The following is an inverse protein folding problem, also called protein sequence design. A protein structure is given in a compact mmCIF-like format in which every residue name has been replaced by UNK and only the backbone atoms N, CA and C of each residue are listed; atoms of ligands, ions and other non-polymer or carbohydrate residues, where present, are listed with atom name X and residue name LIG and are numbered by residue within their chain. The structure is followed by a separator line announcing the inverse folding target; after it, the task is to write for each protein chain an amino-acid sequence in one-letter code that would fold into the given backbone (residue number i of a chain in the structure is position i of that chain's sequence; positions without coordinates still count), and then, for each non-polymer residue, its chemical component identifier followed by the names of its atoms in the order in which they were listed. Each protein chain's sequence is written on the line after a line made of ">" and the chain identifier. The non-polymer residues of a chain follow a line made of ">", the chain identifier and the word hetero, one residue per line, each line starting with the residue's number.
data_IF_577840339156
#
_entry.id   IF_577840339156
#
_cell.length_a   1.000
_cell.length_b   1.000
_cell.length_c   1.000
_cell.angle_alpha   90.00
_cell.angle_beta   90.00
_cell.angle_gamma   90.00
#
_symmetry.space_group_name_H-M   'P 1'
#
loop_
_entity.id
_entity.type
_entity.pdbx_description
1 polymer ?
#
# COMPACT_ATOMS: atom_id res chain seq x y z
N UNK A 1 19.94 -19.54 -9.10
CA UNK A 1 20.16 -18.76 -7.21
C UNK A 1 19.21 -18.33 -6.60
N UNK A 2 18.94 -18.57 -5.92
CA UNK A 2 17.75 -17.76 -4.91
C UNK A 2 17.92 -16.37 -4.92
N UNK A 3 16.73 -15.78 -5.27
CA UNK A 3 16.77 -14.50 -4.99
C UNK A 3 16.11 -14.04 -3.02
N UNK A 4 17.12 -14.18 -2.46
CA UNK A 4 16.71 -13.72 -1.06
C UNK A 4 15.73 -12.16 -1.04
N UNK A 5 14.62 -12.59 -0.45
CA UNK A 5 13.54 -11.65 -0.25
C UNK A 5 14.17 -11.10 1.34
N UNK A 6 14.05 -9.89 1.75
CA UNK A 6 14.35 -9.48 3.72
C UNK A 6 14.06 -9.45 4.43
N UNK A 7 14.54 -9.86 5.09
CA UNK A 7 13.53 -10.32 6.83
C UNK A 7 13.67 -8.77 7.21
N UNK A 8 14.53 -7.97 7.22
CA UNK A 8 13.62 -6.72 7.41
C UNK A 8 13.47 -5.98 6.52
N UNK A 9 12.03 -5.69 7.02
CA UNK A 9 11.07 -4.87 6.10
C UNK A 9 10.91 -3.24 6.36
N UNK A 10 11.99 -3.05 6.21
CA UNK A 10 11.82 -1.41 6.21
C UNK A 10 11.93 -0.72 5.04
N UNK A 11 11.49 0.60 4.60
CA UNK A 11 11.61 0.97 3.35
C UNK A 11 12.73 0.68 2.78
N UNK A 12 14.04 0.95 2.94
CA UNK A 12 15.54 1.14 2.33
C UNK A 12 15.89 -0.43 1.93
N UNK A 13 15.26 -1.30 3.14
CA UNK A 13 15.55 -2.73 2.83
C UNK A 13 14.77 -3.23 1.61
N UNK A 14 13.31 -3.15 1.27
CA UNK A 14 12.53 -3.48 0.30
C UNK A 14 13.34 -2.61 -1.30
N UNK A 15 14.11 -1.66 -0.92
CA UNK A 15 14.17 -0.81 -2.25
C UNK A 15 15.44 -1.60 -2.45
N UNK A 16 16.27 -1.82 -1.45
CA UNK A 16 17.67 -2.99 -1.63
C UNK A 16 17.17 -4.19 -2.56
N UNK A 17 16.24 -4.91 -2.01
CA UNK A 17 15.84 -6.03 -2.61
C UNK A 17 15.64 -5.79 -4.44
N UNK A 18 14.69 -4.56 -4.36
CA UNK A 18 14.19 -4.37 -5.77
C UNK A 18 15.49 -3.64 -6.49
N UNK A 19 16.35 -3.23 -5.89
CA UNK A 19 18.02 -3.32 -6.76
C UNK A 19 18.77 -4.60 -7.17
N UNK A 20 18.72 -5.46 -6.29
CA UNK A 20 18.81 -6.90 -6.30
C UNK A 20 18.00 -8.06 -7.40
N UNK A 21 16.73 -7.17 -7.18
CA UNK A 21 15.98 -7.75 -8.25
C UNK A 21 15.97 -7.59 -9.67
N UNK A 22 16.64 -6.11 -9.99
CA UNK A 22 16.74 -5.86 -11.23
C UNK A 22 18.23 -6.02 -12.25
N UNK A 23 18.66 -6.92 -11.47
CA UNK A 23 20.17 -7.25 -11.57
C UNK A 23 20.27 -9.13 -11.69
N UNK A 24 18.94 -9.37 -10.94
CA UNK A 24 19.05 -11.13 -10.96
C UNK A 24 18.01 -11.58 -12.36
N UNK A 25 18.89 -12.99 -12.82
CA UNK A 25 18.08 -13.48 -13.55
C UNK A 25 16.49 -14.04 -13.26
N UNK A 26 15.89 -13.85 -14.71
CA UNK A 26 14.24 -13.96 -14.81
C UNK A 26 14.11 -15.15 -14.42
N UNK A 27 15.13 -16.96 -14.45
CA UNK A 27 14.56 -17.78 -13.46
C UNK A 27 14.92 -18.13 -11.95
N UNK A 28 15.66 -17.13 -11.75
CA UNK A 28 16.14 -17.13 -10.05
C UNK A 28 14.90 -16.92 -9.54
N UNK A 29 14.42 -18.37 -8.27
CA UNK A 29 13.14 -18.32 -7.57
C UNK A 29 12.99 -17.40 -6.78
N UNK A 30 12.22 -17.09 -5.92
CA UNK A 30 12.23 -15.82 -4.52
C UNK A 30 12.09 -16.84 -3.78
N UNK A 31 13.03 -16.50 -2.57
CA UNK A 31 13.26 -17.22 -1.39
C UNK A 31 12.54 -16.33 -0.77
N UNK A 32 11.09 -16.84 0.08
CA UNK A 32 10.63 -16.06 1.39
C UNK A 32 10.81 -16.28 2.84
N UNK A 33 11.39 -15.66 3.29
CA UNK A 33 11.64 -15.97 4.33
C UNK A 33 10.60 -15.85 5.67
N UNK A 34 10.55 -17.28 6.78
CA UNK A 34 9.73 -17.30 7.71
C UNK A 34 9.37 -15.97 8.72
N UNK A 35 10.69 -15.28 9.05
CA UNK A 35 10.09 -14.03 10.22
C UNK A 35 10.46 -13.15 9.41
N UNK A 36 10.17 -12.22 9.99
CA UNK A 36 10.17 -10.91 9.55
C UNK A 36 10.44 -9.81 10.82
N UNK A 37 10.83 -8.70 10.80
CA UNK A 37 10.98 -7.52 11.79
C UNK A 37 10.66 -6.02 10.75
N UNK A 38 10.30 -5.33 12.01
CA UNK A 38 10.42 -4.09 11.42
C UNK A 38 9.23 -3.49 10.57
N UNK A 39 8.23 -4.10 10.40
CA UNK A 39 7.21 -3.75 9.15
C UNK A 39 6.14 -2.44 9.31
N UNK A 40 6.74 -1.48 10.24
CA UNK A 40 6.09 -0.22 10.74
C UNK A 40 6.25 0.24 9.80
N UNK A 41 5.93 1.80 9.68
CA UNK A 41 6.00 2.90 9.03
C UNK A 41 6.00 2.63 7.72
N UNK A 42 5.19 2.15 7.39
CA UNK A 42 5.94 1.79 5.23
C UNK A 42 6.05 0.61 4.87
N UNK A 43 6.82 -0.31 5.99
CA UNK A 43 7.91 -1.17 5.88
C UNK A 43 6.19 -2.53 4.98
N UNK A 44 5.43 -2.78 5.62
CA UNK A 44 4.47 -3.84 5.00
C UNK A 44 4.30 -3.23 3.43
N UNK A 45 4.00 -1.98 3.31
CA UNK A 45 3.75 -1.06 1.74
C UNK A 45 4.38 -1.24 0.83
N UNK A 46 6.06 -1.22 1.07
CA UNK A 46 7.11 -1.53 0.54
C UNK A 46 7.36 -2.72 0.06
N UNK A 47 6.94 -3.87 0.99
CA UNK A 47 7.34 -5.19 0.78
C UNK A 47 6.10 -5.63 -0.40
N UNK A 48 4.62 -5.22 0.20
CA UNK A 48 3.96 -5.97 -1.02
C UNK A 48 4.53 -5.16 -2.33
N UNK A 49 4.63 -3.96 -2.73
CA UNK A 49 5.36 -3.20 -3.45
C UNK A 49 6.48 -3.67 -4.17
N UNK A 50 7.11 -4.21 -3.77
CA UNK A 50 8.49 -5.26 -3.79
C UNK A 50 8.17 -6.18 -4.88
N UNK A 51 7.36 -6.96 -3.70
CA UNK A 51 6.25 -8.24 -4.25
C UNK A 51 5.74 -8.15 -5.67
N UNK A 52 5.17 -6.99 -5.74
CA UNK A 52 4.22 -6.38 -6.83
C UNK A 52 5.23 -6.76 -8.23
N UNK A 53 6.24 -6.03 -8.05
CA UNK A 53 7.47 -5.57 -9.17
C UNK A 53 8.33 -6.87 -9.52
N UNK A 54 8.36 -7.70 -8.26
CA UNK A 54 8.78 -9.15 -8.91
C UNK A 54 8.14 -9.92 -9.74
N UNK A 55 7.29 -9.75 -9.05
CA UNK A 55 5.73 -10.90 -9.83
C UNK A 55 5.71 -10.34 -11.50
N UNK A 56 5.77 -9.41 -11.67
CA UNK A 56 5.45 -8.62 -12.78
C UNK A 56 6.54 -8.33 -13.82
N UNK A 57 7.72 -9.02 -13.20
CA UNK A 57 9.55 -8.53 -13.80
C UNK A 57 10.04 -10.39 -13.94
N UNK A 58 9.05 -11.49 -13.47
CA UNK A 58 9.35 -12.71 -13.59
C UNK A 58 8.56 -13.70 -14.31
N UNK A 59 9.23 -14.43 -15.19
CA UNK A 59 7.86 -15.34 -16.16
C UNK A 59 7.66 -16.74 -15.27
N UNK A 60 8.66 -17.17 -14.97
CA UNK A 60 8.66 -18.53 -13.66
C UNK A 60 7.99 -18.28 -12.30
N UNK A 61 8.28 -17.07 -11.81
CA UNK A 61 7.36 -16.74 -10.67
C UNK A 61 7.26 -18.24 -9.41
N UNK A 62 8.52 -18.39 -9.43
CA UNK A 62 8.50 -19.31 -8.59
C UNK A 62 9.42 -19.13 -7.34
N UNK A 63 8.27 -19.74 -6.23
CA UNK A 63 8.85 -19.10 -4.48
C UNK A 63 9.18 -20.71 -3.96
N UNK A 64 10.61 -20.26 -2.80
CA UNK A 64 10.78 -21.60 -2.19
C UNK A 64 10.65 -20.33 -1.10
N UNK A 65 9.46 -20.75 0.09
CA UNK A 65 9.25 -20.15 1.41
C UNK A 65 10.43 -21.14 2.22
N UNK A 66 11.16 -20.29 3.23
CA UNK A 66 12.13 -20.65 3.96
C UNK A 66 11.33 -21.50 5.11
N UNK A 67 12.79 -21.77 6.22
CA UNK A 67 12.42 -22.13 7.40
C UNK A 67 12.57 -23.32 7.99
N UNK A 68 12.03 -24.43 9.06
CA UNK A 68 11.95 -25.82 9.41
C UNK A 68 9.94 -25.84 10.08
N UNK A 69 9.13 -25.94 8.68
CA UNK A 69 8.40 -25.72 9.72
C UNK A 69 8.05 -27.42 10.12
N UNK A 70 7.08 -26.99 10.99
CA UNK A 70 6.41 -28.61 11.43
C UNK A 70 5.71 -29.32 10.62
N UNK A 71 4.90 -29.15 10.03
CA UNK A 71 4.37 -29.48 8.51
C UNK A 71 4.65 -28.58 7.56
N UNK A 72 3.75 -29.22 6.69
CA UNK A 72 3.29 -27.88 5.44
C UNK A 72 2.16 -27.16 5.99
N UNK A 73 1.38 -27.86 6.55
CA UNK A 73 -0.06 -26.91 7.20
C UNK A 73 0.64 -25.55 7.78
N UNK A 74 1.52 -25.46 8.71
CA UNK A 74 2.43 -24.32 9.47
C UNK A 74 2.89 -23.44 8.58
N UNK A 75 3.51 -23.93 7.39
CA UNK A 75 4.24 -23.07 6.93
C UNK A 75 2.83 -22.35 5.63
N UNK A 76 1.87 -23.27 5.30
CA UNK A 76 0.62 -22.92 4.44
C UNK A 76 0.31 -21.02 5.27
N UNK A 77 -0.27 -21.71 6.50
CA UNK A 77 -0.49 -20.54 7.66
C UNK A 77 0.23 -19.26 7.51
N UNK A 78 0.86 -19.63 7.49
CA UNK A 78 2.45 -18.46 7.88
C UNK A 78 2.76 -17.86 6.80
N UNK A 79 2.54 -18.08 5.17
CA UNK A 79 2.52 -17.81 4.24
C UNK A 79 1.56 -16.94 3.68
N UNK A 80 0.26 -17.48 4.00
CA UNK A 80 -1.58 -16.38 3.98
C UNK A 80 -1.66 -15.74 4.74
N UNK A 81 -1.38 -15.74 6.21
CA UNK A 81 -1.26 -14.66 6.88
C UNK A 81 -0.56 -13.42 7.24
N UNK A 82 -0.13 -13.70 6.32
CA UNK A 82 1.10 -12.34 6.33
C UNK A 82 0.86 -11.53 4.30
N UNK A 83 0.64 -9.97 4.59
CA UNK A 83 0.19 -9.38 3.55
C UNK A 83 1.33 -9.84 2.48
N UNK A 84 2.34 -9.32 2.20
CA UNK A 84 3.42 -9.47 1.15
C UNK A 84 3.95 -10.98 0.72
N UNK A 85 3.50 -12.11 1.98
CA UNK A 85 3.49 -13.41 1.39
C UNK A 85 2.54 -14.20 1.00
N UNK A 86 1.28 -13.40 0.91
CA UNK A 86 -0.03 -14.01 0.39
C UNK A 86 -0.21 -12.90 -1.17
N UNK A 87 0.33 -11.55 -0.99
CA UNK A 87 0.13 -11.33 -1.99
C UNK A 87 1.42 -11.93 -3.61
N UNK A 88 2.99 -12.48 -2.73
CA UNK A 88 3.93 -13.44 -3.24
C UNK A 88 3.13 -14.82 -4.17
N UNK A 89 2.04 -15.22 -3.24
CA UNK A 89 1.81 -16.90 -3.61
C UNK A 89 0.37 -16.47 -4.56
N UNK A 90 -0.06 -15.22 -4.57
CA UNK A 90 -0.80 -15.07 -5.84
C UNK A 90 -0.62 -14.84 -6.84
N UNK A 91 0.46 -14.03 -7.00
CA UNK A 91 1.36 -13.76 -7.91
C UNK A 91 2.35 -15.08 -8.38
N UNK A 92 2.46 -16.29 -7.80
CA UNK A 92 3.68 -17.14 -8.11
C UNK A 92 2.60 -18.17 -9.19
N UNK A 93 3.70 -19.09 -9.60
CA UNK A 93 3.19 -20.10 -10.43
C UNK A 93 3.25 -21.82 -9.81
N UNK A 94 4.61 -21.26 -9.09
CA UNK A 94 4.62 -22.52 -8.10
C UNK A 94 4.92 -22.31 -6.84
N UNK A 95 4.96 -23.18 -5.66
CA UNK A 95 5.82 -22.74 -4.26
C UNK A 95 6.39 -24.37 -4.02
N UNK A 96 7.07 -24.06 -3.46
CA UNK A 96 7.96 -25.09 -3.03
C UNK A 96 8.26 -24.65 -1.33
N UNK A 97 8.56 -25.63 -0.27
CA UNK A 97 9.19 -25.84 0.70
C UNK A 97 10.89 -25.77 0.47
N UNK A 98 11.91 -25.00 0.74
CA UNK A 98 13.09 -25.53 1.20
C UNK A 98 14.00 -26.46 1.61
N UNK A 99 12.62 -27.47 2.16
CA UNK A 99 13.22 -28.41 2.18
C UNK A 99 12.42 -30.35 1.46
N UNK A 100 11.39 -29.28 0.85
CA UNK A 100 11.21 -30.60 -0.18
C UNK A 100 10.66 -30.38 -1.35
N UNK A 101 10.75 -30.58 -2.41
CA UNK A 101 10.75 -30.52 -3.96
C UNK A 101 9.52 -30.60 -4.42
N UNK A 102 7.89 -31.04 -3.50
CA UNK A 102 6.63 -30.88 -3.22
C UNK A 102 5.91 -29.27 -3.45
N UNK A 103 5.14 -29.33 -4.85
CA UNK A 103 4.62 -27.81 -4.67
C UNK A 103 3.06 -28.20 -4.06
N UNK A 104 3.68 -26.77 -3.18
CA UNK A 104 2.49 -26.88 -2.17
C UNK A 104 1.71 -25.59 -3.01
N UNK A 105 1.64 -24.86 -4.31
CA UNK A 105 1.01 -24.19 -4.84
C UNK A 105 -0.68 -24.77 -4.67
N UNK A 106 -1.09 -25.86 -4.51
CA UNK A 106 -2.76 -26.49 -4.63
C UNK A 106 -3.00 -26.34 -3.31
N UNK A 107 -2.16 -26.28 -2.33
CA UNK A 107 -2.62 -26.27 -0.35
C UNK A 107 -2.53 -24.59 -0.10
N UNK A 108 -1.75 -23.58 -0.94
CA UNK A 108 -1.94 -22.40 -0.59
C UNK A 108 -2.34 -22.04 -1.41
N UNK A 109 -3.43 -22.14 -2.93
CA UNK A 109 -4.28 -21.51 -3.18
C UNK A 109 -5.81 -22.11 -2.21
N UNK A 110 -5.86 -23.25 -1.78
CA UNK A 110 -7.36 -23.25 -1.23
C UNK A 110 -7.13 -22.68 0.29
N UNK A 111 -6.14 -22.63 1.05
CA UNK A 111 -6.12 -21.96 2.32
C UNK A 111 -6.53 -20.60 2.19
N UNK A 112 -5.53 -19.44 1.01
CA UNK A 112 -6.04 -18.46 0.34
C UNK A 112 -7.59 -18.15 0.68
N UNK A 113 -8.10 -19.21 -0.82
CA UNK A 113 -9.59 -19.06 -0.60
C UNK A 113 -10.41 -18.82 0.19
N UNK A 114 -10.25 -19.84 1.11
CA UNK A 114 -10.99 -19.71 2.79
C UNK A 114 -10.79 -18.52 3.18
N UNK A 115 -9.21 -17.84 3.35
CA UNK A 115 -9.10 -16.50 3.68
C UNK A 115 -9.74 -15.90 3.37
N UNK A 116 -9.64 -15.42 2.03
CA UNK A 116 -10.56 -14.41 1.19
C UNK A 116 -12.13 -14.66 1.79
N UNK A 117 -12.63 -15.28 1.59
CA UNK A 117 -14.21 -15.78 1.51
C UNK A 117 -14.13 -15.87 3.40
N UNK A 118 -13.33 -16.01 4.63
CA UNK A 118 -13.50 -15.37 5.41
C UNK A 118 -13.58 -14.26 5.93
N UNK A 119 -12.83 -13.18 5.07
CA UNK A 119 -12.48 -11.74 5.22
C UNK A 119 -13.52 -11.02 4.79
N UNK A 120 -14.47 -11.46 4.10
CA UNK A 120 -15.88 -10.74 3.37
C UNK A 120 -16.87 -10.56 4.50
N UNK A 121 -16.54 -11.98 5.43
CA UNK A 121 -17.65 -11.82 6.94
C UNK A 121 -17.22 -11.16 8.03
N UNK A 122 -16.14 -10.41 8.21
CA UNK A 122 -15.53 -9.62 9.00
C UNK A 122 -15.61 -8.16 8.79
N UNK A 123 -15.90 -7.36 9.11
CA UNK A 123 -16.08 -5.93 9.28
C UNK A 123 -14.37 -5.04 9.38
N UNK A 124 -13.93 -5.49 9.57
CA UNK A 124 -11.81 -5.30 9.58
C UNK A 124 -11.14 -6.38 8.73
N UNK A 125 -12.01 -7.34 8.19
CA UNK A 125 -10.70 -8.42 7.32
C UNK A 125 -10.51 -8.96 7.92
N UNK A 126 -9.07 -9.30 7.52
CA UNK A 126 -7.73 -10.46 8.16
C UNK A 126 -7.57 -9.62 9.02
N UNK A 127 -6.53 -10.21 10.14
CA UNK A 127 -6.20 -9.69 11.03
C UNK A 127 -4.65 -10.40 12.12
N UNK A 128 -3.28 -9.77 12.02
CA UNK A 128 -2.61 -10.03 12.71
C UNK A 128 -1.86 -9.13 13.59
N UNK A 129 -2.26 -9.43 15.29
CA UNK A 129 -1.91 -8.76 16.38
C UNK A 129 -2.86 -7.12 15.46
N UNK A 130 -2.07 -6.05 15.86
CA UNK A 130 -2.78 -4.10 15.57
C UNK A 130 -3.28 -4.40 14.19
N UNK A 131 -2.17 -5.04 12.88
CA UNK A 131 -2.61 -5.14 11.67
C UNK A 131 -3.91 -5.82 11.44
N UNK A 132 -5.03 -5.17 10.48
CA UNK A 132 -6.09 -5.44 9.93
C UNK A 132 -5.84 -5.27 8.58
N UNK A 133 -6.47 -6.10 8.02
CA UNK A 133 -6.10 -5.79 6.36
C UNK A 133 -7.25 -6.86 5.49
N UNK A 134 -7.08 -5.69 4.11
CA UNK A 134 -8.00 -6.88 3.44
C UNK A 134 -7.49 -6.78 1.58
N UNK A 135 -7.22 -7.94 1.41
CA UNK A 135 -6.85 -8.37 -0.35
C UNK A 135 -7.59 -8.67 -1.27
N UNK A 136 -7.05 -7.83 -2.78
CA UNK A 136 -8.35 -7.77 -3.42
C UNK A 136 -7.63 -9.29 -4.59
N UNK A 137 -8.26 -9.89 -5.11
CA UNK A 137 -7.03 -10.96 -6.14
C UNK A 137 -7.93 -10.09 -7.47
N UNK A 138 -8.21 -9.30 -8.57
CA UNK A 138 -9.08 -8.53 -9.06
C UNK A 138 -8.90 -9.06 -10.60
N UNK A 139 -7.55 -10.25 -11.21
CA UNK A 139 -8.15 -10.93 -12.18
C UNK A 139 -9.10 -12.41 -11.85
N UNK A 140 -9.65 -12.01 -10.79
CA UNK A 140 -10.45 -13.26 -10.21
C UNK A 140 -11.94 -12.80 -9.37
N UNK A 141 -12.85 -13.56 -9.27
CA UNK A 141 -14.07 -13.70 -8.77
C UNK A 141 -13.92 -12.88 -7.06
N UNK A 142 -12.47 -13.22 -6.37
CA UNK A 142 -12.06 -12.70 -5.14
C UNK A 142 -11.47 -10.80 -5.23
N UNK A 143 -11.53 -10.25 -6.50
CA UNK A 143 -11.36 -9.02 -6.76
C UNK A 143 -12.41 -8.08 -6.31
N UNK A 144 -13.54 -8.42 -5.82
CA UNK A 144 -14.81 -7.64 -4.91
C UNK A 144 -15.33 -7.94 -4.00
N UNK A 145 -14.38 -7.98 -2.31
CA UNK A 145 -14.68 -7.99 -1.50
C UNK A 145 -16.65 -7.08 -1.08
N UNK A 146 -17.06 -8.14 -0.40
CA UNK A 146 -18.68 -7.48 -0.48
C UNK A 146 -18.33 -6.06 0.66
N UNK A 147 -17.30 -6.18 1.47
CA UNK A 147 -16.99 -5.10 2.30
C UNK A 147 -17.17 -3.99 1.72
N UNK A 148 -16.60 -3.66 0.35
CA UNK A 148 -16.36 -2.74 -0.37
C UNK A 148 -17.09 -2.35 -1.70
N UNK A 149 -17.86 -3.42 -1.91
CA UNK A 149 -18.50 -3.46 -2.83
C UNK A 149 -19.67 -4.27 -3.15
N UNK A 150 -20.89 -3.71 -3.75
CA UNK A 150 -22.39 -3.83 -4.25
C UNK A 150 -21.97 -5.32 -5.30
N UNK A 151 -22.81 -5.97 -5.35
CA UNK A 151 -22.97 -7.03 -6.42
C UNK A 151 -24.47 -6.80 -7.06
N UNK A 152 -25.27 -5.82 -8.04
CA UNK A 152 -26.21 -5.60 -8.14
C UNK A 152 -26.31 -6.97 -8.98
N UNK A 153 -28.15 -7.46 -9.54
CA UNK A 153 -28.07 -8.54 -10.33
C UNK A 153 -27.61 -7.81 -11.94
N UNK A 154 -27.43 -8.65 -12.35
CA UNK A 154 -26.94 -8.84 -13.82
C UNK A 154 -25.93 -7.69 -14.05
N UNK A 155 -25.04 -6.89 -12.99
CA UNK A 155 -24.39 -5.51 -13.49
C UNK A 155 -22.59 -5.91 -12.97
N UNK A 156 -21.84 -5.33 -13.36
CA UNK A 156 -20.74 -5.29 -12.92
C UNK A 156 -20.47 -5.14 -11.53
N UNK A 157 -19.71 -5.53 -10.20
CA UNK A 157 -19.82 -5.74 -8.89
C UNK A 157 -19.28 -3.98 -8.97
N UNK A 158 -20.21 -2.81 -8.02
CA UNK A 158 -19.72 -1.19 -8.06
C UNK A 158 -19.27 -1.28 -6.67
N UNK A 159 -18.05 -0.34 -6.59
CA UNK A 159 -17.42 0.17 -5.13
C UNK A 159 -18.50 1.20 -4.31
N UNK A 160 -18.98 0.66 -2.76
CA UNK A 160 -19.80 1.25 -2.53
C UNK A 160 -20.01 2.46 -2.05
N UNK A 161 -20.86 2.91 -1.51
CA UNK A 161 -20.67 4.42 -1.50
C UNK A 161 -20.38 5.00 -0.04
N UNK A 162 -19.74 6.16 0.11
CA UNK A 162 -18.65 6.96 0.99
C UNK A 162 -19.10 6.20 2.43
N UNK A 163 -20.40 6.65 3.14
CA UNK A 163 -20.56 5.88 4.35
C UNK A 163 -20.40 4.59 4.61
N UNK A 164 -20.77 4.00 3.84
CA UNK A 164 -20.44 2.39 3.68
C UNK A 164 -18.82 2.10 4.29
N UNK A 165 -18.32 3.05 3.04
CA UNK A 165 -17.04 2.84 3.27
C UNK A 165 -16.23 3.05 4.63
N UNK A 166 -16.71 4.41 4.92
CA UNK A 166 -15.97 4.54 6.19
C UNK A 166 -16.16 3.74 7.13
N UNK A 167 -17.68 2.85 7.53
CA UNK A 167 -17.45 1.84 8.55
C UNK A 167 -16.86 1.11 8.38
N UNK A 168 -16.27 0.61 7.16
CA UNK A 168 -15.33 -0.49 7.25
C UNK A 168 -14.52 -0.14 7.61
N UNK A 169 -13.39 0.87 6.88
CA UNK A 169 -12.24 2.09 7.89
C UNK A 169 -12.28 2.10 9.21
N UNK A 170 -13.48 2.53 9.96
CA UNK A 170 -13.68 2.59 11.03
C UNK A 170 -13.50 1.69 12.03
N UNK A 171 -14.21 0.75 11.38
CA UNK A 171 -13.91 -1.15 12.00
C UNK A 171 -12.48 -1.65 12.05
N UNK A 172 -11.91 -1.31 11.05
CA UNK A 172 -10.39 -1.55 11.09
C UNK A 172 -9.75 -0.61 11.97
N UNK A 173 -9.55 0.06 12.09
CA UNK A 173 -8.90 1.43 13.01
C UNK A 173 -9.07 1.06 14.23
N UNK A 174 -10.49 0.62 14.63
CA UNK A 174 -10.83 0.71 16.17
C UNK A 174 -10.18 -0.61 16.44
N UNK A 175 -10.34 -1.78 15.45
CA UNK A 175 -9.53 -2.73 15.88
C UNK A 175 -8.09 -3.04 15.99
N UNK A 176 -7.60 -2.27 15.44
CA UNK A 176 -6.23 -1.86 15.58
C UNK A 176 -5.89 -1.01 16.31
N UNK A 177 -6.81 0.01 17.41
CA UNK A 177 -6.49 0.47 18.49
C UNK A 177 -6.43 -0.12 19.70
N UNK A 178 -7.81 -1.18 19.46
CA UNK A 178 -8.31 -1.73 20.91
C UNK A 178 -6.84 -2.90 20.99
N UNK A 179 -6.28 -3.73 20.02
CA UNK A 179 -5.35 -4.42 20.40
C UNK A 179 -3.90 -3.93 20.74
N UNK A 180 -3.86 -2.51 20.33
CA UNK A 180 -2.43 -1.84 20.69
C UNK A 180 -2.84 -1.46 22.34
N UNK A 181 -4.07 -0.90 23.37
CA UNK A 181 -4.41 -0.69 24.99
C UNK A 181 -3.83 0.42 24.78
N UNK A 182 -4.23 1.07 25.57
CA UNK A 182 -4.06 2.52 25.93
C UNK A 182 -3.88 3.50 25.59
N UNK A 183 -4.71 3.85 24.26
CA UNK A 183 -5.22 4.62 23.26
C UNK A 183 -6.33 4.82 23.19
N UNK A 184 -6.76 6.36 22.81
CA UNK A 184 -8.14 6.52 22.82
C UNK A 184 -8.36 6.67 21.30
N UNK A 185 -9.45 6.67 21.44
CA UNK A 185 -10.12 6.17 19.86
C UNK A 185 -10.47 7.61 19.56
N UNK A 186 -10.25 7.63 17.41
CA UNK A 186 -9.99 8.97 17.39
C UNK A 186 -11.96 9.49 17.80
N UNK A 187 -11.64 10.67 17.68
CA UNK A 187 -12.78 11.62 17.36
C UNK A 187 -13.71 11.33 16.40
N UNK A 188 -15.24 11.40 16.44
CA UNK A 188 -15.78 10.95 15.36
C UNK A 188 -15.71 11.83 13.96
N UNK A 189 -15.12 13.30 14.56
CA UNK A 189 -14.72 14.20 13.08
C UNK A 189 -13.76 13.51 12.86
N UNK A 190 -12.28 13.69 13.44
CA UNK A 190 -11.50 12.48 12.84
C UNK A 190 -11.71 11.27 12.06
N UNK A 191 -12.24 10.61 12.50
CA UNK A 191 -12.82 9.37 11.94
C UNK A 191 -13.73 9.30 10.46
N UNK A 192 -14.21 10.31 10.35
CA UNK A 192 -14.93 11.00 9.31
C UNK A 192 -14.07 11.60 8.00
N UNK A 193 -12.94 12.29 8.67
CA UNK A 193 -11.76 12.55 7.61
C UNK A 193 -11.07 11.45 7.04
N UNK A 194 -10.88 10.93 8.26
CA UNK A 194 -10.21 9.15 7.73
C UNK A 194 -10.98 8.72 7.15
N UNK A 195 -11.95 8.23 6.83
CA UNK A 195 -13.45 7.83 5.93
C UNK A 195 -13.27 8.32 4.54
N UNK A 196 -13.51 9.96 4.58
CA UNK A 196 -13.15 10.46 3.40
C UNK A 196 -12.08 9.98 3.16
N UNK A 197 -10.65 10.57 2.75
CA UNK A 197 -9.29 9.72 2.95
C UNK A 197 -9.22 8.56 2.23
N UNK A 198 -9.75 7.37 3.12
CA UNK A 198 -9.51 6.24 2.22
C UNK A 198 -10.66 5.84 1.23
N UNK A 199 -12.04 6.54 1.11
CA UNK A 199 -12.42 6.40 -0.41
C UNK A 199 -11.93 7.11 -1.30
N UNK A 200 -11.27 8.13 -1.40
CA UNK A 200 -10.84 8.78 -2.50
C UNK A 200 -9.87 7.56 -2.95
N UNK A 201 -8.88 7.47 -1.93
CA UNK A 201 -7.72 6.93 -2.53
C UNK A 201 -8.03 5.54 -2.66
N UNK A 202 -9.30 5.01 -2.67
CA UNK A 202 -10.20 3.49 -2.68
C UNK A 202 -10.83 3.44 -4.17
N UNK A 203 -10.93 4.67 -4.28
CA UNK A 203 -11.90 4.73 -5.54
C UNK A 203 -10.91 4.83 -7.15
N UNK A 204 -9.41 5.93 -6.60
CA UNK A 204 -8.45 5.88 -7.55
C UNK A 204 -8.05 4.74 -7.28
N UNK A 205 -7.47 3.78 -7.23
CA UNK A 205 -6.96 2.32 -7.02
C UNK A 205 -7.95 1.42 -7.69
N UNK A 206 -9.20 1.24 -7.62
CA UNK A 206 -10.26 0.95 -8.21
C UNK A 206 -10.57 1.48 -9.67
N UNK A 207 -10.39 2.35 -9.59
CA UNK A 207 -10.13 3.38 -11.09
C UNK A 207 -9.23 2.91 -11.90
N UNK A 208 -8.11 3.17 -11.72
CA UNK A 208 -7.01 3.56 -12.30
C UNK A 208 -5.88 2.10 -11.76
N UNK A 209 -5.80 1.55 -10.80
CA UNK A 209 -4.92 0.01 -9.97
C UNK A 209 -5.44 -0.98 -10.80
N UNK A 210 -6.16 -1.07 -11.05
CA UNK A 210 -6.81 -2.44 -11.42
C UNK A 210 -7.39 -2.69 -12.49
N UNK A 211 -6.93 -1.82 -13.76
CA UNK A 211 -7.26 -1.66 -15.06
C UNK A 211 -5.35 -1.94 -15.71
N UNK A 212 -5.70 -2.84 -17.29
CA UNK A 212 -4.48 -2.76 -18.03
C UNK A 212 -4.16 -1.38 -18.38
N UNK A 213 -3.68 -1.67 -20.06
CA UNK A 213 -3.36 -0.43 -20.62
C UNK A 213 -4.65 -0.19 -21.07
N UNK A 214 -5.65 -0.74 -21.23
CA UNK A 214 -6.85 -0.03 -21.45
C UNK A 214 -7.83 0.42 -20.40
N UNK A 215 -8.66 0.54 -20.18
CA UNK A 215 -10.05 1.19 -18.99
C UNK A 215 -10.95 0.08 -18.91
N UNK A 216 -11.13 -0.57 -20.29
CA UNK A 216 -11.99 -2.32 -20.35
C UNK A 216 -11.87 -3.22 -19.79
N UNK A 217 -10.07 -3.30 -20.06
CA UNK A 217 -9.69 -4.39 -19.17
C UNK A 217 -8.93 -4.78 -17.91
N UNK A 218 -9.41 -5.57 -17.10
CA UNK A 218 -8.85 -5.88 -15.57
C UNK A 218 -7.38 -6.21 -16.00
N UNK A 219 -6.28 -6.39 -14.92
CA UNK A 219 -5.24 -6.50 -14.96
C UNK A 219 -5.21 -7.68 -14.82
N UNK A 220 -4.16 -8.53 -14.98
CA UNK A 220 -3.98 -9.86 -14.90
C UNK A 220 -2.33 -10.03 -15.05
N UNK A 221 -1.51 -10.35 -13.96
CA UNK A 221 -2.12 -10.72 -12.57
C UNK A 221 -2.64 -9.66 -12.40
N UNK A 222 -3.70 -9.32 -11.39
CA UNK A 222 -3.50 -7.97 -10.45
C UNK A 222 -4.28 -8.25 -9.02
N UNK A 223 -3.80 -7.27 -8.54
CA UNK A 223 -4.12 -7.61 -6.67
C UNK A 223 -4.00 -6.23 -5.98
N UNK A 224 -4.55 -5.88 -4.89
CA UNK A 224 -4.69 -4.87 -4.20
C UNK A 224 -4.64 -5.40 -3.18
N UNK A 225 -4.32 -4.35 -1.91
CA UNK A 225 -3.81 -4.33 -0.49
C UNK A 225 -4.41 -3.11 0.53
N UNK A 226 -5.20 -3.28 1.16
CA UNK A 226 -5.36 -2.09 1.88
C UNK A 226 -4.89 -2.49 3.35
N UNK A 227 -4.86 -1.99 4.34
CA UNK A 227 -4.48 -1.88 5.66
C UNK A 227 -4.54 -0.90 6.77
N UNK A 228 -4.94 -1.56 7.67
CA UNK A 228 -4.95 -0.50 8.98
C UNK A 228 -3.85 -1.17 9.88
N UNK A 229 -3.23 -0.67 10.84
CA UNK A 229 -2.01 -0.74 11.53
C UNK A 229 -1.69 -0.28 12.74
N UNK A 230 -1.62 -0.47 14.00
CA UNK A 230 -1.88 -0.24 15.42
C UNK A 230 -0.10 0.23 15.33
N UNK A 231 0.60 1.07 15.55
CA UNK A 231 1.99 1.57 16.05
C UNK A 231 2.14 1.88 17.10
N UNK A 232 2.67 1.44 18.51
CA UNK A 232 2.79 1.43 19.57
C UNK A 232 4.39 1.28 19.82
N UNK A 233 5.38 2.45 20.52
CA UNK A 233 6.93 2.34 20.25
C UNK A 233 7.28 2.64 21.30
N UNK A 234 8.56 2.56 22.33
CA UNK A 234 9.15 3.43 23.37
C UNK A 234 9.52 4.44 22.37
N UNK A 235 9.89 5.47 22.91
CA UNK A 235 10.51 6.37 22.28
C UNK A 235 11.57 7.07 21.54
N UNK A 236 12.59 5.80 22.43
CA UNK A 236 13.99 5.47 21.84
C UNK A 236 14.21 5.13 20.84
N UNK A 237 12.99 3.95 20.36
CA UNK A 237 12.75 3.37 19.69
C UNK A 237 12.27 4.29 18.18
N UNK A 238 11.55 5.38 18.21
CA UNK A 238 11.11 5.95 17.05
C UNK A 238 12.07 6.97 17.09
N UNK A 239 12.78 7.59 18.04
CA UNK A 239 13.60 8.48 17.98
C UNK A 239 15.33 7.61 16.82
N UNK A 240 15.41 6.47 17.05
CA UNK A 240 15.89 5.30 16.22
C UNK A 240 15.63 5.16 14.99
N UNK A 241 14.33 5.40 14.79
CA UNK A 241 13.45 5.27 13.41
C UNK A 241 14.12 6.95 12.44
N UNK A 242 13.63 8.08 13.19
CA UNK A 242 13.94 9.01 12.56
C UNK A 242 15.17 9.29 12.60
N UNK A 243 16.24 8.93 12.95
CA UNK A 243 17.99 8.58 12.56
C UNK A 243 18.09 8.08 11.24
N UNK A 244 16.81 6.93 10.68
CA UNK A 244 17.89 6.54 9.51
C UNK A 244 16.87 5.98 8.50
N UNK A 245 15.60 6.81 9.01
CA UNK A 245 14.73 6.58 7.66
C UNK A 245 14.16 8.44 7.76
N UNK A 246 15.34 9.14 6.72
CA UNK A 246 15.04 10.09 6.57
C UNK A 246 13.50 10.80 6.12
N UNK A 247 13.02 10.44 5.40
CA UNK A 247 11.82 11.45 4.64
C UNK A 247 10.98 11.28 6.34
N UNK A 248 10.81 10.35 7.22
CA UNK A 248 9.99 10.15 8.22
C UNK A 248 10.57 11.00 9.67
N UNK A 249 11.26 11.46 9.52
CA UNK A 249 12.34 12.15 10.55
C UNK A 249 11.79 13.60 11.06
N UNK A 250 11.63 14.47 10.97
CA UNK A 250 10.84 15.32 10.99
C UNK A 250 9.70 15.23 11.10
N UNK A 251 9.17 14.19 10.98
CA UNK A 251 7.57 14.08 11.00
C UNK A 251 7.31 13.38 12.47
N UNK A 252 8.44 12.45 12.96
CA UNK A 252 8.84 11.67 13.72
C UNK A 252 9.07 12.48 14.93
N UNK A 253 9.73 13.86 14.45
CA UNK A 253 10.38 14.93 16.04
C UNK A 253 9.26 15.48 15.98
N UNK A 254 8.24 16.14 14.87
CA UNK A 254 7.51 16.76 15.84
C UNK A 254 6.87 16.58 16.64
N UNK A 255 5.85 14.90 16.67
CA UNK A 255 5.58 14.15 17.78
C UNK A 255 6.18 14.03 19.08
N UNK A 256 6.53 15.21 19.58
CA UNK A 256 7.30 15.21 21.07
C UNK A 256 6.08 15.36 22.17
N UNK A 257 5.83 14.13 22.42
CA UNK A 257 5.25 14.11 23.55
C UNK A 257 5.95 13.74 24.56
N UNK A 258 5.10 14.64 26.24
CA UNK A 258 6.14 14.03 27.22
C UNK A 258 5.92 12.55 27.52
N UNK A 259 5.56 11.99 26.47
CA UNK A 259 5.32 10.44 27.11
C UNK A 259 6.38 9.43 26.66
N UNK A 260 6.55 8.67 27.57
CA UNK A 260 7.74 7.27 27.18
C UNK A 260 7.51 6.71 25.86
N UNK A 261 5.93 6.09 25.15
CA UNK A 261 5.93 5.77 24.28
C UNK A 261 5.05 6.77 23.02
N UNK A 262 4.86 7.05 21.81
CA UNK A 262 4.16 7.09 20.88
C UNK A 262 3.80 6.35 19.91
N UNK A 263 2.23 6.30 19.67
CA UNK A 263 1.62 5.66 18.73
C UNK A 263 0.40 6.41 18.02
N UNK A 264 0.86 5.30 16.70
CA UNK A 264 0.31 5.89 15.45
C UNK A 264 -1.16 5.16 14.99
N UNK A 265 -1.54 5.36 14.39
CA UNK A 265 -2.63 4.26 13.52
C UNK A 265 -1.92 4.90 11.65
N UNK A 266 -0.95 3.39 11.40
CA UNK A 266 -0.83 3.47 9.94
C UNK A 266 -1.93 3.12 8.89
N UNK A 267 -2.20 3.73 7.86
CA UNK A 267 -3.17 2.99 6.62
C UNK A 267 -2.18 3.00 5.48
N UNK A 268 -2.67 1.85 4.77
CA UNK A 268 -2.07 2.19 3.09
C UNK A 268 -2.81 1.30 2.31
N UNK A 269 -2.94 2.03 1.45
CA UNK A 269 -3.76 1.24 0.15
C UNK A 269 -2.86 1.16 -0.98
N UNK A 270 -2.72 -0.16 -1.40
CA UNK A 270 -1.25 -0.87 -2.36
C UNK A 270 -1.90 -1.59 -3.45
N UNK A 271 -2.18 -0.96 -5.05
CA UNK A 271 -2.08 -2.12 -6.28
C UNK A 271 -1.28 -2.29 -6.85
N UNK A 272 -0.99 -3.12 -7.63
CA UNK A 272 -0.46 -3.79 -8.55
C UNK A 272 -0.49 -3.25 -10.32
N UNK A 273 -1.19 -1.74 -10.11
CA UNK A 273 -1.77 -1.06 -11.31
C UNK A 273 -0.29 -0.60 -12.01
N UNK A 274 -0.31 0.46 -13.41
CA UNK A 274 0.82 1.11 -13.95
C UNK A 274 1.30 2.09 -13.24
N UNK A 275 0.66 2.73 -12.20
CA UNK A 275 1.34 3.26 -11.47
C UNK A 275 0.95 4.94 -12.25
N UNK A 276 0.74 6.46 -11.57
CA UNK A 276 0.57 7.55 -12.04
C UNK A 276 0.69 7.56 -13.41
N UNK A 277 1.81 7.86 -13.73
CA UNK A 277 2.92 8.13 -14.79
C UNK A 277 2.27 7.41 -16.02
N UNK A 278 2.47 6.08 -15.79
CA UNK A 278 2.10 5.21 -16.90
C UNK A 278 0.71 4.82 -17.22
N UNK A 279 -0.09 5.02 -16.48
CA UNK A 279 -2.10 5.10 -16.43
C UNK A 279 -2.14 6.33 -17.54
N UNK A 280 -1.55 7.48 -16.69
CA UNK A 280 -1.24 8.99 -17.44
C UNK A 280 -1.31 9.14 -19.07
N UNK A 281 0.11 7.84 -19.39
CA UNK A 281 0.34 7.60 -20.77
C UNK A 281 -0.42 6.84 -21.81
N UNK A 282 -1.08 6.18 -20.63
CA UNK A 282 -2.35 4.77 -21.52
C UNK A 282 -3.35 5.54 -21.69
N UNK A 283 -3.82 6.24 -21.03
CA UNK A 283 -4.88 7.00 -21.67
C UNK A 283 -4.95 8.69 -22.41
N UNK A 284 -3.67 8.52 -22.76
CA UNK A 284 -3.31 9.66 -23.43
C UNK A 284 -3.15 8.85 -24.99
N UNK A 285 -3.14 7.68 -25.27
CA UNK A 285 -1.79 7.22 -26.45
C UNK A 285 -2.61 7.35 -27.54
N UNK A 286 -4.41 7.98 -27.86
CA UNK A 286 -4.79 8.38 -28.51
C UNK A 286 -4.62 9.58 -29.65
N UNK A 287 -3.65 10.08 -28.43
CA UNK A 287 -3.42 11.84 -29.23
C UNK A 287 -1.42 11.62 -29.84
N UNK A 288 -1.98 11.49 -31.26
CA UNK A 288 -0.71 11.46 -31.77
C UNK A 288 0.03 12.35 -31.50
N UNK A 289 1.48 12.41 -31.31
CA UNK A 289 2.67 13.15 -31.12
C UNK A 289 2.32 13.72 -29.70
N UNK A 290 3.03 12.51 -28.59
CA UNK A 290 4.44 12.95 -27.52
C UNK A 290 5.17 12.23 -27.26
N UNK A 291 6.20 13.15 -27.80
CA UNK A 291 7.66 12.64 -27.25
C UNK A 291 7.77 12.08 -25.47
N UNK A 292 7.55 10.89 -26.07
CA UNK A 292 7.90 10.19 -24.08
C UNK A 292 9.02 10.75 -23.47
N UNK A 293 9.15 12.23 -22.78
CA UNK A 293 10.17 12.84 -22.18
C UNK A 293 10.12 11.65 -20.90
N UNK A 294 10.39 10.74 -21.11
CA UNK A 294 10.77 9.42 -19.94
C UNK A 294 12.01 10.42 -18.72
N UNK A 295 11.69 11.51 -18.39
CA UNK A 295 12.87 12.40 -17.67
C UNK A 295 11.88 12.04 -16.37
N UNK A 296 12.27 12.07 -14.77
CA UNK A 296 12.01 12.18 -13.66
C UNK A 296 10.91 13.32 -13.30
N UNK A 297 11.66 14.63 -13.94
CA UNK A 297 10.91 15.96 -13.85
C UNK A 297 9.21 15.73 -14.44
N UNK A 298 9.18 14.76 -15.51
CA UNK A 298 7.81 14.83 -16.18
C UNK A 298 6.94 13.85 -15.59
N UNK A 299 7.55 12.40 -14.74
CA UNK A 299 6.69 11.80 -14.16
C UNK A 299 6.29 12.88 -12.96
N UNK A 300 6.87 13.46 -12.10
CA UNK A 300 6.75 14.22 -11.50
C UNK A 300 5.54 15.03 -11.46
N UNK A 301 5.71 15.84 -12.55
CA UNK A 301 4.63 16.59 -13.12
C UNK A 301 3.12 16.44 -13.28
N UNK A 302 3.35 15.21 -13.70
CA UNK A 302 1.61 14.45 -14.10
C UNK A 302 1.45 13.48 -12.63
N UNK A 303 2.57 13.62 -11.75
CA UNK A 303 1.92 12.77 -10.10
C UNK A 303 1.56 13.81 -10.05
N UNK A 304 1.87 15.03 -9.80
CA UNK A 304 1.48 16.25 -9.10
C UNK A 304 0.05 16.57 -9.47
N UNK A 305 -0.40 16.61 -11.20
CA UNK A 305 -0.96 16.85 -11.81
C UNK A 305 -2.30 16.38 -11.08
N UNK A 306 -2.50 15.10 -10.60
CA UNK A 306 -3.16 14.11 -10.45
C UNK A 306 -3.71 14.88 -8.90
N UNK A 307 -2.65 15.02 -7.72
CA UNK A 307 -3.26 15.74 -6.92
C UNK A 307 -3.60 17.26 -6.73
N UNK A 308 -3.66 18.11 -7.82
CA UNK A 308 -3.93 19.08 -8.07
C UNK A 308 -5.37 19.30 -8.64
N UNK A 309 -5.43 18.38 -9.55
CA UNK A 309 -6.84 18.24 -10.80
C UNK A 309 -8.03 18.39 -9.84
N UNK A 310 -9.03 18.63 -9.88
CA UNK A 310 -10.23 18.59 -9.42
C UNK A 310 -11.74 18.24 -10.31
N UNK A 311 -10.47 17.66 -11.79
CA UNK A 311 -11.08 16.82 -12.77
C UNK A 311 -10.97 15.04 -12.58
N UNK A 312 -12.38 15.22 -12.47
CA UNK A 312 -13.24 13.89 -12.24
C UNK A 312 -13.03 13.23 -13.98
N UNK A 313 -12.99 12.36 -14.45
CA UNK A 313 -12.42 11.98 -16.21
C UNK A 313 -14.02 11.07 -16.47
N UNK A 314 -14.97 11.76 -15.71
CA UNK A 314 -16.52 11.25 -15.87
C UNK A 314 -17.30 12.00 -15.62
N UNK A 315 -18.38 12.96 -16.36
CA UNK A 315 -19.73 13.56 -16.76
C UNK A 315 -20.65 13.31 -15.76
N UNK A 316 -20.44 12.74 -14.39
CA UNK A 316 -21.39 12.73 -13.36
C UNK A 316 -21.08 13.37 -12.71
N UNK A 317 -22.04 14.47 -12.28
CA UNK A 317 -22.03 16.06 -11.19
C UNK A 317 -21.89 15.38 -9.45
N UNK A 318 -22.06 14.06 -9.43
CA UNK A 318 -21.62 13.69 -7.94
C UNK A 318 -20.46 13.49 -6.97
N UNK A 319 -18.70 13.46 -8.48
CA UNK A 319 -17.45 12.87 -8.21
C UNK A 319 -16.98 14.06 -7.05
N UNK A 320 -16.29 13.52 -6.10
CA UNK A 320 -15.84 14.69 -5.06
C UNK A 320 -14.21 15.32 -5.92
N UNK A 321 -13.95 16.20 -5.01
CA UNK A 321 -12.86 17.29 -5.07
C UNK A 321 -11.60 16.34 -5.59
N UNK A 322 -11.47 15.14 -5.40
CA UNK A 322 -10.36 13.89 -5.78
C UNK A 322 -9.26 13.98 -4.58
N UNK A 323 -8.06 13.81 -5.28
CA UNK A 323 -6.88 13.68 -4.15
C UNK A 323 -6.56 15.02 -3.18
N UNK A 324 -6.65 15.77 -3.75
CA UNK A 324 -7.00 17.43 -3.39
C UNK A 324 -7.70 17.40 -1.57
N UNK A 325 -8.60 16.52 -1.39
CA UNK A 325 -9.43 16.17 -0.65
C UNK A 325 -8.71 15.57 0.67
N UNK A 326 -7.87 14.15 0.10
CA UNK A 326 -6.94 13.51 0.71
C UNK A 326 -5.96 14.27 1.90
N UNK A 327 -5.32 15.50 1.03
CA UNK A 327 -4.29 16.53 1.81
C UNK A 327 -5.21 17.15 2.57
N UNK A 328 -6.38 17.79 2.56
CA UNK A 328 -7.28 18.46 3.27
C UNK A 328 -7.28 18.12 4.59
N UNK A 329 -7.63 16.65 4.60
CA UNK A 329 -8.25 15.51 5.49
C UNK A 329 -7.04 15.31 6.34
N UNK A 330 -5.70 15.34 5.24
CA UNK A 330 -4.42 14.71 6.66
C UNK A 330 -4.17 15.76 7.32
N UNK A 331 -4.03 17.18 6.79
CA UNK A 331 -3.76 18.51 7.34
C UNK A 331 -4.67 18.84 8.65
N UNK A 332 -5.40 18.29 8.89
CA UNK A 332 -6.39 18.32 10.23
C UNK A 332 -6.16 17.19 11.01
N UNK A 333 -5.82 16.00 10.33
CA UNK A 333 -5.39 15.12 11.03
C UNK A 333 -3.91 14.86 11.94
N UNK A 334 -3.28 16.18 11.44
CA UNK A 334 -1.71 16.38 11.57
C UNK A 334 -1.12 15.08 11.21
N UNK A 335 -1.39 14.25 10.12
CA UNK A 335 -0.58 13.74 8.89
C UNK A 335 0.42 13.53 8.73
N UNK A 336 1.18 12.00 7.86
CA UNK A 336 2.08 12.36 7.31
C UNK A 336 1.59 11.23 5.84
N UNK A 337 2.05 11.50 4.39
CA UNK A 337 1.92 10.90 3.63
C UNK A 337 3.22 10.74 2.98
N UNK A 338 3.29 9.05 2.50
CA UNK A 338 4.47 8.75 1.34
C UNK A 338 3.38 8.48 0.39
N UNK A 339 4.47 8.57 -0.71
CA UNK A 339 3.83 7.95 -1.96
C UNK A 339 5.14 7.11 -2.90
N UNK A 340 4.15 6.04 -3.12
CA UNK A 340 5.90 5.32 -3.88
C UNK A 340 5.22 5.17 -5.59
N UNK A 341 5.42 5.03 -6.67
CA UNK A 341 4.68 4.80 -7.78
C UNK A 341 5.60 5.18 -9.12
N UNK A 342 6.12 4.10 -9.78
CA UNK A 342 6.94 4.75 -10.80
C UNK A 342 8.41 4.72 -10.29
N UNK A 343 9.26 5.68 -10.65
CA UNK A 343 10.83 6.26 -10.26
C UNK A 343 10.53 7.09 -9.07
N UNK A 344 9.75 7.08 -8.88
CA UNK A 344 8.83 8.23 -8.02
C UNK A 344 9.24 7.87 -6.65
N UNK A 345 9.60 8.27 -5.38
CA UNK A 345 9.17 7.94 -3.87
C UNK A 345 9.24 9.52 -3.35
N UNK A 346 8.04 9.75 -2.99
CA UNK A 346 7.65 10.94 -2.67
C UNK A 346 7.05 11.21 -1.33
N UNK A 347 7.52 12.54 -0.36
CA UNK A 347 6.40 12.17 1.07
C UNK A 347 5.59 13.52 1.42
N UNK A 348 4.95 14.14 2.16
CA UNK A 348 4.29 15.39 2.60
C UNK A 348 3.72 15.33 4.16
N UNK A 349 4.85 15.91 4.92
CA UNK A 349 4.42 16.47 6.55
C UNK A 349 3.10 17.36 6.33
N UNK A 350 1.86 16.96 6.78
CA UNK A 350 1.17 17.97 7.02
C UNK A 350 1.09 19.09 8.50
N UNK A 351 1.87 18.72 8.39
CA UNK A 351 2.22 19.55 10.44
C UNK A 351 2.94 20.43 9.92
N UNK A 352 4.14 20.08 9.49
CA UNK A 352 5.16 21.30 9.00
C UNK A 352 4.46 21.95 7.84
N UNK A 353 3.65 21.68 6.78
CA UNK A 353 3.34 21.87 5.64
C UNK A 353 2.34 21.52 5.01
N UNK A 354 0.91 22.27 5.93
CA UNK A 354 -0.25 21.92 6.24
C UNK A 354 -0.71 22.37 4.34
N UNK A 355 -1.88 21.27 4.04
CA UNK A 355 -2.36 22.23 2.41
C UNK A 355 -3.43 23.09 2.93
N UNK A 356 -3.53 24.26 2.24
CA UNK A 356 -4.15 25.28 1.72
C UNK A 356 -4.59 25.06 0.80
N UNK A 357 -5.82 26.27 0.61
CA UNK A 357 -6.08 26.79 -0.88
C UNK A 357 -5.22 27.04 -1.86
N UNK A 358 -5.13 26.93 -2.77
CA UNK A 358 -4.46 26.81 -4.28
C UNK A 358 -3.14 26.65 -3.83
N UNK A 359 -3.02 25.61 -2.87
CA UNK A 359 -1.97 25.19 -2.46
C UNK A 359 -1.16 24.48 -3.99
N UNK A 360 0.01 24.71 -4.16
CA UNK A 360 0.91 23.76 -5.07
C UNK A 360 0.96 22.45 -5.24
N UNK A 361 0.27 21.83 -4.21
CA UNK A 361 0.41 20.39 -4.04
C UNK A 361 2.18 19.63 -3.58
N UNK A 362 2.65 20.64 -3.24
CA UNK A 362 4.49 19.86 -3.51
C UNK A 362 4.27 19.11 -2.78
N UNK A 363 5.46 18.06 -3.22
CA UNK A 363 5.97 16.84 -2.41
C UNK A 363 7.38 17.46 -2.11
N UNK A 364 8.05 15.97 -1.45
CA UNK A 364 9.49 16.50 -0.67
C UNK A 364 9.95 15.10 -1.54
N UNK A 365 11.18 14.91 -2.17
CA UNK A 365 11.85 13.97 -2.24
C UNK A 365 12.28 12.93 -0.67
N UNK A 366 12.00 11.76 -1.09
CA UNK A 366 12.09 10.50 0.04
C UNK A 366 13.55 10.24 0.88
N UNK A 367 14.45 10.64 0.07
CA UNK A 367 15.76 10.20 0.09
C UNK A 367 16.74 11.56 0.40
N UNK A 368 16.74 13.02 -0.55
CA UNK A 368 16.95 13.99 -0.07
C UNK A 368 16.72 14.98 0.77
N UNK A 369 15.01 14.94 0.86
CA UNK A 369 14.27 15.34 2.16
C UNK A 369 13.85 16.74 1.38
N UNK A 370 14.16 17.38 0.21
CA UNK A 370 14.62 18.69 -0.61
C UNK A 370 12.81 18.38 -1.42
N UNK A 371 12.56 19.84 -1.23
CA UNK A 371 10.96 19.81 -2.30
C UNK A 371 11.23 19.30 -3.76
N UNK A 372 10.88 18.31 -3.93
CA UNK A 372 10.99 17.46 -5.61
C UNK A 372 10.93 18.44 -6.65
N UNK A 373 10.58 19.78 -6.41
CA UNK A 373 10.94 20.46 -7.87
C UNK A 373 11.94 21.01 -7.80
N UNK A 374 13.06 20.80 -6.92
CA UNK A 374 14.28 21.31 -6.68
C UNK A 374 15.13 20.19 -6.91
N UNK A 375 14.96 18.71 -5.87
CA UNK A 375 15.87 18.32 -6.38
C UNK A 375 14.94 16.30 -6.04
N UNK A 376 15.17 15.59 -7.22
CA UNK A 376 14.77 14.60 -7.32
C UNK A 376 15.33 13.02 -7.02
N UNK A 377 15.17 12.27 -6.22
CA UNK A 377 15.83 11.18 -6.77
C UNK A 377 15.50 9.74 -7.72
N UNK A 378 15.92 9.66 -8.55
CA UNK A 378 15.07 8.86 -9.40
C UNK A 378 15.71 6.90 -8.72
N UNK A 379 14.59 6.64 -8.38
CA UNK A 379 14.52 4.93 -7.66
C UNK A 379 14.46 4.33 -8.93
N UNK A 380 14.37 3.28 -8.36
CA UNK A 380 14.36 2.18 -9.56
C UNK A 380 12.94 2.01 -9.67
N UNK A 381 12.15 1.62 -11.15
CA UNK A 381 10.88 1.68 -11.00
C UNK A 381 10.05 0.52 -10.10
N UNK A 382 9.09 0.88 -9.96
CA UNK A 382 8.02 -0.33 -9.01
C UNK A 382 6.65 -0.31 -9.90
N UNK A 383 6.13 -1.53 -9.62
CA UNK A 383 4.68 -1.78 -10.02
C UNK A 383 4.08 -0.96 -9.52
N UNK A 384 2.70 -0.25 -9.79
CA UNK A 384 1.60 0.06 -9.07
C UNK A 384 1.95 1.20 -7.97
N UNK A 385 1.03 1.72 -7.36
CA UNK A 385 0.71 2.61 -6.50
C UNK A 385 1.13 2.17 -4.97
N UNK A 386 1.71 2.56 -3.66
CA UNK A 386 1.62 2.66 -3.26
C UNK A 386 1.45 3.77 -2.33
N UNK A 387 0.00 3.73 -1.39
CA UNK A 387 0.17 5.51 -0.65
C UNK A 387 -0.46 5.01 0.72
N UNK A 388 1.04 5.55 1.86
CA UNK A 388 1.20 4.83 2.96
C UNK A 388 0.67 6.60 3.99
N UNK A 389 -0.06 6.09 4.97
CA UNK A 389 0.02 7.56 5.49
C UNK A 389 -0.05 7.55 7.19
N UNK A 390 0.13 8.12 8.16
CA UNK A 390 0.21 7.97 9.43
C UNK A 390 -0.67 8.65 10.48
N UNK A 391 -1.21 8.92 11.36
CA UNK A 391 -1.70 9.44 12.04
C UNK A 391 -1.67 9.59 13.28
N UNK A 392 -1.02 10.52 14.06
CA UNK A 392 -0.89 10.24 15.80
C UNK A 392 -2.03 9.79 16.35
N UNK A 393 -1.31 9.42 17.61
CA UNK A 393 -2.75 9.04 18.67
C UNK A 393 -2.78 9.53 20.10
N UNK A 394 -3.52 9.81 20.62
CA UNK A 394 -3.68 10.19 21.92
C UNK A 394 -3.56 8.86 22.91
N UNK A 395 -2.97 9.02 24.01
CA UNK A 395 -2.99 8.21 25.08
C UNK A 395 -4.27 8.20 25.71
N UNK A 396 -5.01 7.09 26.26
CA UNK A 396 -5.60 7.31 27.57
C UNK A 396 -5.53 7.68 28.51
N UNK A 397 -6.46 9.26 29.14
CA UNK A 397 -6.01 9.62 30.44
C UNK A 397 -6.17 9.09 31.63
#
# INVERSE_FOLDING_TARGET
>A
MALNFSTDLTIDSCEEFIAKLADAPQEDPLYLPVEVSNSHFGGVAAAIQAINTWGRSREYREIIVGGNPADADDLVREVVSKPHKFCASMLSKRITDSNASTDLRPIVNRAASEIIEGQGKSKFGQQRGPLCWFAFVDHSTKGFDKNFYTHPQNEKPQPRQLAQIETVIRSMVNKSIDIMGATKQLAEEDMSHLGRIFFELFMNSHEHGTKDKTRSDWLKPGQRVIYSNGINLPKAAIDKRAQTEKGLSLYLQSQNNQTNRRRFIEISIIDSGLGYYKRWCADQSDQSDQETNDNINHEYSILKRCFTSRQTSSANVNKGHGLPVVMDRLTKLNGFMRVRSGRLSLYRDFVTQPYVPDDPCEFFDWTTEQPAQAELTPMLPVVGVSVTFLIPLEEKQ
#
